data_IF_647165536455
#
_entry.id   IF_647165536455
#
_cell.length_a   1.000
_cell.length_b   1.000
_cell.length_c   1.000
_cell.angle_alpha   90.00
_cell.angle_beta   90.00
_cell.angle_gamma   90.00
#
_symmetry.space_group_name_H-M   'P 1'
#
loop_
_entity.id
_entity.type
_entity.pdbx_description
1 polymer ?
#
# COMPACT_ATOMS: atom_id res chain seq x y z
N UNK A 1 3.92 37.34 -16.43
CA UNK A 1 4.37 35.89 -16.53
C UNK A 1 3.54 35.39 -15.20
N UNK A 2 2.65 35.87 -13.99
CA UNK A 2 1.57 35.49 -12.75
C UNK A 2 0.75 34.67 -12.98
N UNK A 3 0.17 34.71 -14.24
CA UNK A 3 -1.26 34.43 -15.00
C UNK A 3 -1.36 32.21 -15.05
N UNK A 4 -0.09 32.15 -15.51
CA UNK A 4 0.64 30.86 -15.75
C UNK A 4 0.49 29.90 -14.79
N UNK A 5 0.54 30.66 -13.63
CA UNK A 5 0.29 29.49 -12.37
C UNK A 5 -1.08 29.53 -11.30
N UNK A 6 -1.65 30.59 -12.07
CA UNK A 6 -2.74 30.28 -10.85
C UNK A 6 -3.38 29.27 -11.17
N UNK A 7 -3.40 28.49 -10.14
CA UNK A 7 -3.80 26.93 -9.83
C UNK A 7 -5.30 26.67 -9.99
N UNK A 8 -5.85 26.27 -10.73
CA UNK A 8 -7.46 25.77 -10.71
C UNK A 8 -7.51 24.85 -9.91
N UNK A 9 -8.15 24.82 -8.97
CA UNK A 9 -8.82 23.43 -7.68
C UNK A 9 -9.11 22.41 -8.60
N UNK A 10 -10.17 22.47 -9.86
CA UNK A 10 -10.48 21.33 -10.85
C UNK A 10 -9.36 20.28 -10.74
N UNK A 11 -8.10 20.60 -11.58
CA UNK A 11 -7.69 19.17 -11.84
C UNK A 11 -6.66 18.70 -10.58
N UNK A 12 -6.83 19.71 -9.18
CA UNK A 12 -6.42 19.23 -8.20
C UNK A 12 -7.65 18.05 -7.58
N UNK A 13 -9.05 18.14 -7.61
CA UNK A 13 -9.77 17.10 -7.95
C UNK A 13 -9.75 16.31 -8.10
N UNK A 14 -10.06 16.30 -9.44
CA UNK A 14 -9.57 15.01 -10.59
C UNK A 14 -8.61 14.69 -10.04
N UNK A 15 -7.33 14.94 -9.42
CA UNK A 15 -6.10 14.30 -9.61
C UNK A 15 -6.71 13.18 -7.67
N UNK A 16 -7.22 13.79 -7.11
CA UNK A 16 -7.67 13.43 -5.45
C UNK A 16 -8.01 12.35 -6.12
N UNK A 17 -9.73 12.02 -6.78
CA UNK A 17 -10.44 10.93 -7.11
C UNK A 17 -9.55 10.13 -7.98
N UNK A 18 -8.42 10.28 -8.61
CA UNK A 18 -8.15 9.27 -9.37
C UNK A 18 -7.08 8.55 -8.65
N UNK A 19 -6.60 9.23 -7.57
CA UNK A 19 -6.05 8.46 -6.08
C UNK A 19 -6.80 7.57 -5.06
N UNK A 20 -8.33 8.35 -4.61
CA UNK A 20 -9.05 7.64 -4.17
C UNK A 20 -9.46 6.24 -4.73
N UNK A 21 -9.61 6.25 -6.43
CA UNK A 21 -9.94 4.80 -7.12
C UNK A 21 -8.54 4.13 -7.13
N UNK A 22 -7.51 4.83 -7.50
CA UNK A 22 -6.06 3.91 -7.25
C UNK A 22 -5.93 3.00 -6.09
N UNK A 23 -6.29 3.89 -4.98
CA UNK A 23 -6.06 3.29 -3.86
C UNK A 23 -7.00 2.08 -3.41
N UNK A 24 -8.26 2.70 -3.68
CA UNK A 24 -9.26 1.33 -3.48
C UNK A 24 -9.57 -0.46 -4.55
N UNK A 25 -8.42 0.33 -5.88
CA UNK A 25 -8.38 -0.78 -6.65
C UNK A 25 -7.12 -1.53 -6.30
N UNK A 26 -6.10 -1.21 -5.20
CA UNK A 26 -4.74 -1.67 -4.79
C UNK A 26 -5.01 -2.31 -3.34
N UNK A 27 -6.24 -2.13 -2.85
CA UNK A 27 -6.96 -2.74 -1.65
C UNK A 27 -7.59 -3.90 -2.11
N UNK A 28 -8.22 -3.77 -3.42
CA UNK A 28 -9.09 -5.04 -3.79
C UNK A 28 -8.22 -5.78 -4.30
N UNK A 29 -6.83 -5.37 -5.21
CA UNK A 29 -5.98 -6.34 -5.49
C UNK A 29 -5.26 -6.99 -5.06
N UNK A 30 -4.84 -6.46 -3.47
CA UNK A 30 -3.84 -7.42 -2.33
C UNK A 30 -5.36 -8.78 -1.81
N UNK A 31 -6.42 -7.95 -1.95
CA UNK A 31 -7.64 -8.87 -1.12
C UNK A 31 -7.36 -10.02 -2.08
N UNK A 32 -8.00 -9.68 -3.52
CA UNK A 32 -7.77 -11.04 -4.49
C UNK A 32 -6.71 -11.98 -3.86
N UNK A 33 -5.48 -11.12 -4.29
CA UNK A 33 -4.09 -11.91 -4.16
C UNK A 33 -3.94 -12.97 -2.99
N UNK A 34 -4.50 -12.38 -1.59
CA UNK A 34 -4.78 -12.53 -0.36
C UNK A 34 -4.98 -14.47 -0.84
N UNK A 35 -6.40 -14.66 -1.81
CA UNK A 35 -7.04 -15.84 -1.21
C UNK A 35 -6.80 -16.63 -2.64
N UNK A 36 -6.11 -15.83 -3.61
CA UNK A 36 -5.97 -16.43 -4.35
C UNK A 36 -4.27 -17.73 -3.58
N UNK A 37 -3.28 -17.14 -3.91
CA UNK A 37 -2.15 -17.60 -3.20
C UNK A 37 -2.30 -18.85 -2.44
N UNK A 38 -1.88 -20.26 -3.02
CA UNK A 38 -1.72 -21.31 -1.96
C UNK A 38 -0.69 -20.98 -0.75
N UNK A 39 -0.90 -21.41 1.00
CA UNK A 39 -0.27 -21.28 1.71
C UNK A 39 0.67 -22.24 2.32
N UNK A 40 0.15 -23.35 2.57
CA UNK A 40 0.19 -24.19 3.70
C UNK A 40 1.32 -25.16 3.19
N UNK A 41 1.46 -25.25 1.58
CA UNK A 41 2.44 -25.91 1.17
C UNK A 41 3.70 -25.23 0.50
N UNK A 42 4.06 -23.90 0.40
CA UNK A 42 5.33 -22.92 -0.02
C UNK A 42 6.09 -22.80 1.46
N UNK A 43 7.05 -23.10 0.64
CA UNK A 43 8.49 -22.65 2.13
C UNK A 43 8.87 -20.76 1.70
N UNK A 44 9.29 -20.24 1.98
CA UNK A 44 10.02 -18.95 1.53
C UNK A 44 10.85 -19.18 0.33
N UNK A 45 11.25 -18.19 -0.31
CA UNK A 45 12.44 -18.40 -1.57
C UNK A 45 13.28 -18.40 -0.59
N UNK A 46 14.61 -19.09 -1.08
CA UNK A 46 16.19 -18.91 -0.31
C UNK A 46 16.66 -18.18 -0.66
N UNK A 47 16.23 -16.72 -0.02
CA UNK A 47 17.30 -15.21 0.19
C UNK A 47 18.56 -15.87 0.93
N UNK A 48 19.39 -15.38 0.08
CA UNK A 48 21.05 -16.01 0.19
C UNK A 48 20.79 -14.63 1.32
N UNK A 49 20.08 -13.33 1.43
CA UNK A 49 20.34 -12.80 2.67
C UNK A 49 19.89 -13.31 4.07
N UNK A 50 19.01 -14.06 3.92
CA UNK A 50 18.49 -15.09 5.28
C UNK A 50 19.36 -16.64 5.68
N UNK A 51 20.20 -16.96 4.86
CA UNK A 51 21.18 -17.76 4.95
C UNK A 51 22.16 -16.87 6.13
N UNK A 52 22.36 -15.79 5.96
CA UNK A 52 23.30 -15.14 6.30
C UNK A 52 23.11 -14.39 7.91
N UNK A 53 21.61 -13.64 7.63
CA UNK A 53 21.19 -13.05 9.15
C UNK A 53 20.01 -13.26 9.51
N UNK A 54 19.76 -13.73 10.37
CA UNK A 54 18.03 -13.94 11.15
C UNK A 54 16.95 -13.15 10.52
N UNK A 55 15.76 -13.63 10.69
CA UNK A 55 14.98 -12.89 10.43
C UNK A 55 14.65 -12.29 11.50
N UNK A 56 14.11 -10.94 11.63
CA UNK A 56 13.83 -10.02 12.65
C UNK A 56 12.65 -9.84 12.95
N UNK A 57 11.45 -10.34 13.18
CA UNK A 57 10.06 -10.52 13.42
C UNK A 57 9.80 -9.15 13.89
N UNK A 58 9.86 -7.93 14.33
CA UNK A 58 9.92 -6.83 14.51
C UNK A 58 10.39 -5.68 13.70
N UNK A 59 10.86 -5.92 12.42
CA UNK A 59 11.38 -5.13 11.39
C UNK A 59 9.86 -4.23 10.64
N UNK A 60 8.54 -5.06 10.94
CA UNK A 60 7.30 -4.37 10.18
C UNK A 60 7.14 -2.96 10.67
N UNK A 61 7.39 -3.32 12.58
CA UNK A 61 6.86 -1.99 13.00
C UNK A 61 7.67 -0.86 13.00
N UNK A 62 9.22 -1.39 12.89
CA UNK A 62 10.41 -0.20 12.54
C UNK A 62 9.70 0.76 11.62
N UNK A 63 9.73 -0.21 9.80
CA UNK A 63 9.38 -0.22 8.64
C UNK A 63 7.91 1.08 8.67
N UNK A 64 7.21 0.75 9.49
CA UNK A 64 5.20 1.30 10.04
C UNK A 64 6.02 2.72 10.75
N UNK A 65 6.44 2.93 11.77
CA UNK A 65 7.34 4.02 12.09
C UNK A 65 7.92 5.41 11.32
N UNK A 66 8.65 4.31 10.77
CA UNK A 66 9.33 5.43 9.65
C UNK A 66 8.34 5.91 8.30
N UNK A 67 7.31 5.14 7.56
CA UNK A 67 6.56 5.28 6.99
C UNK A 67 5.57 6.51 7.51
N UNK A 68 5.07 6.22 8.75
CA UNK A 68 4.61 7.50 9.30
C UNK A 68 4.98 8.80 9.50
N UNK A 69 6.48 8.92 9.92
CA UNK A 69 7.23 9.86 10.22
C UNK A 69 7.35 11.12 8.62
N UNK A 70 7.59 9.71 7.34
CA UNK A 70 7.85 10.18 6.05
C UNK A 70 6.03 10.88 5.74
N UNK A 71 5.15 10.11 5.59
CA UNK A 71 4.49 10.44 5.18
C UNK A 71 3.57 11.84 6.24
N UNK A 72 3.97 12.28 7.83
CA UNK A 72 3.43 13.33 8.63
C UNK A 72 4.78 14.44 7.69
N UNK A 73 5.77 14.20 7.64
CA UNK A 73 6.67 15.05 6.98
C UNK A 73 6.09 15.33 5.43
N UNK A 74 5.89 14.74 4.43
CA UNK A 74 5.31 14.88 2.94
C UNK A 74 4.16 16.13 3.46
N UNK A 75 3.29 15.56 4.39
CA UNK A 75 2.10 16.71 4.74
C UNK A 75 2.46 18.10 5.36
N UNK A 76 3.35 17.99 5.70
CA UNK A 76 3.82 19.00 6.46
C UNK A 76 4.82 20.06 5.20
N UNK A 77 5.34 19.21 4.25
CA UNK A 77 5.81 19.61 3.05
C UNK A 77 4.92 20.62 2.04
N UNK A 78 4.02 19.97 1.86
CA UNK A 78 2.56 19.99 1.02
C UNK A 78 1.77 21.22 1.36
N UNK A 79 1.71 21.27 3.27
CA UNK A 79 0.78 22.54 3.55
C UNK A 79 1.81 23.69 3.21
N UNK A 80 2.95 23.33 3.90
CA UNK A 80 3.87 24.85 4.22
C UNK A 80 4.44 25.25 2.72
N UNK A 81 4.53 24.78 2.05
CA UNK A 81 4.50 25.28 0.35
C UNK A 81 4.18 26.07 -0.09
N UNK A 82 4.42 26.94 -0.77
CA UNK A 82 4.23 28.27 -1.48
C UNK A 82 2.78 27.87 -2.44
N UNK A 83 3.21 27.13 -3.55
CA UNK A 83 2.67 26.71 -4.26
C UNK A 83 1.41 25.49 -3.99
N UNK A 84 1.21 25.07 -3.07
CA UNK A 84 0.47 23.87 -2.38
C UNK A 84 -0.20 23.42 -3.00
N UNK A 85 -0.92 23.73 -3.36
CA UNK A 85 -2.73 22.94 -4.83
C UNK A 85 -1.89 22.95 -5.80
N UNK A 86 -0.57 22.96 -6.45
CA UNK A 86 0.22 22.78 -7.59
C UNK A 86 1.53 21.35 -7.16
N UNK A 87 1.64 21.59 -5.82
CA UNK A 87 2.68 19.98 -5.08
C UNK A 87 1.76 19.46 -4.60
N UNK A 88 0.27 19.54 -4.61
CA UNK A 88 -0.92 18.69 -3.79
C UNK A 88 -0.68 17.45 -5.27
N UNK A 89 -1.52 18.84 -6.43
CA UNK A 89 -2.27 17.85 -7.62
C UNK A 89 -0.67 17.09 -8.20
N UNK A 90 0.61 17.88 -8.10
CA UNK A 90 1.38 16.24 -8.56
C UNK A 90 1.44 15.08 -8.03
N UNK A 91 2.01 15.34 -6.53
CA UNK A 91 1.78 14.39 -5.38
C UNK A 91 0.98 13.49 -5.38
N UNK A 92 -0.56 13.78 -5.59
CA UNK A 92 -1.32 12.93 -5.60
C UNK A 92 -1.74 12.04 -7.04
N UNK A 93 -1.15 12.73 -7.97
CA UNK A 93 -0.87 12.36 -9.09
C UNK A 93 -0.07 10.84 -9.44
N UNK A 94 0.94 11.36 -8.90
CA UNK A 94 1.82 10.49 -8.87
C UNK A 94 1.71 9.42 -8.01
N UNK A 95 0.69 9.55 -6.78
CA UNK A 95 0.91 8.61 -5.62
C UNK A 95 -0.21 7.61 -6.40
N UNK A 96 -1.61 8.03 -7.31
CA UNK A 96 -2.56 7.75 -7.93
C UNK A 96 -1.41 6.18 -9.36
N UNK A 97 -0.58 6.75 -9.55
CA UNK A 97 0.16 6.25 -10.79
C UNK A 97 0.50 5.18 -10.15
N UNK A 98 1.27 5.43 -8.66
CA UNK A 98 2.54 4.27 -8.46
C UNK A 98 0.99 3.05 -7.78
N UNK A 99 -0.24 3.80 -7.22
CA UNK A 99 -0.95 2.63 -6.31
C UNK A 99 -1.50 1.97 -7.51
N UNK A 100 -1.60 2.41 -8.54
CA UNK A 100 -2.24 1.50 -10.14
C UNK A 100 -1.17 0.52 -10.43
N UNK A 101 0.27 1.36 -10.75
CA UNK A 101 1.11 0.00 -11.03
C UNK A 101 1.23 -0.93 -10.13
N UNK A 102 1.50 -0.75 -9.30
CA UNK A 102 1.47 -1.62 -7.38
C UNK A 102 0.28 -2.52 -7.93
N UNK A 103 -1.46 -2.14 -8.06
CA UNK A 103 -2.04 -3.17 -7.87
C UNK A 103 -1.82 -3.68 -9.51
N UNK A 104 -1.52 -3.59 -10.66
CA UNK A 104 -1.34 -4.05 -11.35
C UNK A 104 -0.04 -5.37 -11.38
N UNK A 105 0.97 -4.99 -10.50
CA UNK A 105 2.36 -6.16 -10.32
C UNK A 105 1.50 -6.94 -9.57
N UNK A 106 1.03 -6.45 -8.33
CA UNK A 106 0.39 -7.63 -7.31
C UNK A 106 -0.62 -8.90 -8.21
N UNK A 107 -1.23 -8.22 -9.11
CA UNK A 107 -2.31 -9.40 -9.73
C UNK A 107 -1.16 -10.28 -10.75
N UNK A 108 0.16 -9.91 -11.48
CA UNK A 108 0.63 -10.58 -12.31
C UNK A 108 1.80 -11.48 -11.60
N UNK A 109 2.48 -10.64 -10.81
CA UNK A 109 3.80 -11.14 -9.77
C UNK A 109 2.96 -11.76 -8.53
N UNK A 110 2.91 -12.96 -8.81
CA UNK A 110 2.26 -13.73 -7.84
C UNK A 110 3.55 -14.52 -7.26
N UNK A 111 3.89 -14.15 -5.68
CA UNK A 111 5.31 -14.44 -5.14
C UNK A 111 4.86 -15.05 -3.76
N UNK A 112 5.24 -16.51 -2.96
CA UNK A 112 5.16 -17.13 -1.85
C UNK A 112 5.27 -16.15 -0.86
N UNK A 113 4.99 -16.27 0.38
CA UNK A 113 5.54 -15.42 1.94
C UNK A 113 6.69 -15.91 1.65
N UNK A 114 7.29 -14.40 1.99
CA UNK A 114 8.83 -14.58 2.42
C UNK A 114 9.26 -15.12 3.70
N UNK A 115 7.93 -15.00 4.56
CA UNK A 115 8.05 -15.20 6.47
C UNK A 115 7.01 -16.49 6.26
N UNK A 116 7.51 -17.44 7.10
CA UNK A 116 6.79 -18.16 8.06
C UNK A 116 6.57 -18.02 9.38
N UNK A 117 6.79 -16.88 9.89
CA UNK A 117 6.39 -16.75 11.24
C UNK A 117 5.45 -15.10 11.28
N UNK A 118 5.00 -14.71 9.62
CA UNK A 118 4.34 -13.35 10.11
C UNK A 118 2.56 -14.10 9.84
N UNK A 119 2.08 -13.47 10.59
CA UNK A 119 0.76 -13.71 10.66
C UNK A 119 -0.60 -13.58 9.42
N UNK A 120 -1.14 -14.03 8.53
CA UNK A 120 -1.48 -14.03 7.68
C UNK A 120 -3.75 -14.97 8.17
N UNK A 121 -4.68 -13.80 7.94
CA UNK A 121 -5.79 -14.26 8.28
C UNK A 121 -6.54 -15.23 7.22
N UNK A 122 -6.79 -16.29 7.74
CA UNK A 122 -7.44 -17.55 6.76
C UNK A 122 -8.09 -17.10 5.78
N UNK A 123 -7.89 -17.89 4.48
CA UNK A 123 -8.63 -17.77 3.23
C UNK A 123 -9.75 -17.51 3.45
N UNK A 124 -10.83 -16.73 2.40
CA UNK A 124 -12.49 -16.93 2.69
C UNK A 124 -12.79 -17.57 2.31
N UNK A 125 -12.17 -18.86 1.55
CA UNK A 125 -13.21 -20.28 0.80
C UNK A 125 -14.69 -19.48 0.00
N UNK A 126 -14.33 -18.47 -0.72
CA UNK A 126 -15.38 -18.05 -1.57
C UNK A 126 -16.08 -17.03 -0.76
N UNK A 127 -16.17 -16.90 0.68
CA UNK A 127 -17.44 -15.65 1.20
C UNK A 127 -16.63 -14.34 0.84
N UNK A 128 -17.83 -13.76 -0.09
CA UNK A 128 -17.31 -12.56 -0.83
C UNK A 128 -17.54 -11.39 0.23
N UNK A 129 -18.68 -11.69 1.15
CA UNK A 129 -18.62 -11.02 2.45
C UNK A 129 -17.40 -10.10 3.72
N UNK A 130 -16.56 -11.59 3.94
CA UNK A 130 -15.11 -11.46 4.07
C UNK A 130 -14.61 -10.90 3.82
N UNK A 131 -14.36 -11.24 1.93
CA UNK A 131 -13.42 -10.01 1.24
C UNK A 131 -13.66 -9.19 0.93
N UNK A 132 -15.20 -8.50 1.16
CA UNK A 132 -15.05 -6.97 0.89
C UNK A 132 -14.91 -6.48 2.28
N UNK A 133 -15.65 -7.71 3.50
CA UNK A 133 -15.30 -6.77 4.73
C UNK A 133 -13.50 -6.07 5.03
N UNK A 134 -13.01 -7.29 4.96
CA UNK A 134 -11.39 -6.71 4.87
C UNK A 134 -11.12 -5.77 4.21
N UNK A 135 -11.33 -5.65 2.97
CA UNK A 135 -10.63 -4.77 1.97
C UNK A 135 -11.62 -3.10 2.56
N UNK A 136 -12.72 -3.30 3.10
CA UNK A 136 -13.63 -2.19 3.20
C UNK A 136 -12.75 -1.50 4.96
N UNK A 137 -12.24 -2.52 5.50
CA UNK A 137 -11.59 -2.26 7.12
C UNK A 137 -9.89 -2.10 6.52
N UNK A 138 -9.40 -2.35 5.99
CA UNK A 138 -7.94 -1.74 4.70
C UNK A 138 -8.01 -0.60 4.78
N UNK A 139 -8.78 -0.30 3.44
CA UNK A 139 -9.44 1.07 3.45
C UNK A 139 -9.62 2.67 4.28
N UNK A 140 -10.46 1.87 5.30
CA UNK A 140 -10.27 2.88 6.37
C UNK A 140 -9.33 2.70 7.52
N UNK A 141 -8.70 2.24 7.38
CA UNK A 141 -7.47 2.08 8.20
C UNK A 141 -6.25 3.09 7.89
N UNK A 142 -6.09 3.34 6.94
CA UNK A 142 -5.32 4.76 6.03
C UNK A 142 -3.88 3.69 5.60
N UNK A 143 -4.14 2.19 5.51
CA UNK A 143 -2.68 1.78 5.35
C UNK A 143 -1.86 1.70 6.75
N UNK A 144 -2.30 1.78 7.89
CA UNK A 144 -1.99 2.20 8.73
C UNK A 144 -1.89 0.71 9.58
N UNK A 145 -1.42 -0.11 9.88
CA UNK A 145 -1.36 -1.89 10.50
C UNK A 145 -0.79 -1.70 11.98
N UNK A 146 -0.69 -0.85 12.68
CA UNK A 146 -0.64 -0.62 13.72
C UNK A 146 -2.07 -0.64 14.62
N UNK A 147 -2.81 0.06 13.47
CA UNK A 147 -4.52 0.32 13.99
C UNK A 147 -4.94 -1.39 13.60
N UNK A 148 -4.67 -2.19 13.12
CA UNK A 148 -5.04 -3.64 12.57
C UNK A 148 -4.11 -5.22 12.47
N UNK A 149 -3.98 -6.07 13.06
CA UNK A 149 -3.27 -7.04 13.03
C UNK A 149 -3.52 -7.50 11.53
N UNK A 150 -2.37 -7.55 10.54
CA UNK A 150 -1.82 -7.50 9.34
C UNK A 150 -2.88 -8.98 8.78
N UNK A 151 -3.85 -8.64 8.86
CA UNK A 151 -5.07 -9.97 8.12
C UNK A 151 -4.52 -10.39 6.36
N UNK A 152 -4.34 -9.49 5.45
CA UNK A 152 -3.76 -9.68 4.21
C UNK A 152 -2.32 -9.94 3.58
N UNK A 153 -1.86 -10.97 2.73
CA UNK A 153 -1.08 -11.27 2.78
C UNK A 153 -0.70 -11.54 1.29
N UNK A 154 0.20 -10.68 0.48
CA UNK A 154 0.18 -10.43 -0.98
C UNK A 154 1.22 -9.92 -1.68
N UNK A 155 1.49 -8.52 -1.03
CA UNK A 155 2.19 -7.18 -1.68
C UNK A 155 3.76 -7.26 -0.97
N UNK A 156 3.95 -8.38 -0.74
CA UNK A 156 5.43 -8.04 0.13
C UNK A 156 6.84 -7.80 -0.57
N UNK A 157 6.39 -8.38 -1.84
CA UNK A 157 7.66 -7.93 -2.74
C UNK A 157 7.44 -6.33 -3.30
N UNK A 158 6.16 -5.88 -3.37
CA UNK A 158 5.72 -4.75 -3.83
C UNK A 158 4.83 -4.06 -2.91
N UNK A 159 5.47 -3.94 -2.06
CA UNK A 159 4.68 -3.39 -0.61
C UNK A 159 4.43 -2.15 -0.41
N UNK A 160 3.03 -1.64 -0.15
CA UNK A 160 2.99 -0.24 0.47
C UNK A 160 3.86 0.46 0.77
N UNK A 161 4.80 -0.14 1.41
CA UNK A 161 6.17 0.96 2.08
C UNK A 161 6.84 1.22 1.20
N UNK A 162 6.94 0.63 -0.12
CA UNK A 162 7.87 1.29 -1.47
C UNK A 162 7.29 2.94 -1.78
N UNK A 163 5.93 2.98 -1.69
CA UNK A 163 5.35 4.05 -2.34
C UNK A 163 4.67 4.98 -1.43
N UNK A 164 5.50 4.95 -0.12
CA UNK A 164 5.02 5.82 1.53
C UNK A 164 6.05 6.92 1.26
#
# INVERSE_FOLDING_TARGET
>A
MQSIFKSKRGPTFFATILLVLAWFANELALAWVHDRIPRNDVRPLPDLWFSLFPEITNSILVTELIMITLLVALFIVMFCHQYRWIVIRRVFFCAALCYTFRAFCIVIFQVPVPSEKTYCAPKSNGSLNIIISRVLRTFWSVGIEQLRPRELCGDLIVSGHTIS
#
